data_IF_577895151633
#
_entry.id   IF_577895151633
#
_cell.length_a   1.000
_cell.length_b   1.000
_cell.length_c   1.000
_cell.angle_alpha   90.00
_cell.angle_beta   90.00
_cell.angle_gamma   90.00
#
_symmetry.space_group_name_H-M   'P 1'
#
loop_
_entity.id
_entity.type
_entity.pdbx_description
1 polymer ?
#
# COMPACT_ATOMS: atom_id res chain seq x y z
N UNK A 1 23.25 1.43 9.07
CA UNK A 1 22.27 1.41 9.25
C UNK A 1 21.63 -0.32 8.00
N UNK A 2 21.49 -1.22 8.72
CA UNK A 2 21.29 -2.80 7.68
C UNK A 2 20.22 -1.86 6.57
N UNK A 3 20.81 -2.22 4.95
CA UNK A 3 20.00 -1.72 4.09
C UNK A 3 18.50 -2.70 4.41
N UNK A 4 17.20 -2.29 3.69
CA UNK A 4 16.32 -3.26 3.71
C UNK A 4 16.71 -4.41 3.12
N UNK A 5 17.45 -4.14 1.70
CA UNK A 5 17.51 -5.86 1.19
C UNK A 5 18.73 -6.50 1.63
N UNK A 6 19.69 -5.84 2.67
CA UNK A 6 20.16 -6.85 3.84
C UNK A 6 18.89 -7.38 4.57
N UNK A 7 18.31 -6.80 4.96
CA UNK A 7 17.06 -7.61 5.78
C UNK A 7 16.45 -8.67 5.11
N UNK A 8 15.90 -8.83 4.05
CA UNK A 8 15.52 -9.44 3.25
C UNK A 8 16.22 -10.77 2.68
N UNK A 9 17.96 -10.35 2.67
CA UNK A 9 18.83 -11.56 2.87
C UNK A 9 18.74 -11.46 1.00
N UNK A 10 18.43 -10.41 0.22
CA UNK A 10 18.67 -10.21 -1.25
C UNK A 10 19.10 -9.17 -1.44
N UNK A 11 19.82 -9.57 -3.20
CA UNK A 11 20.55 -8.46 -3.72
C UNK A 11 19.64 -7.18 -4.16
N UNK A 12 20.46 -5.78 -4.18
CA UNK A 12 19.97 -4.48 -4.66
C UNK A 12 18.98 -4.79 -6.07
N UNK A 13 19.58 -5.92 -6.84
CA UNK A 13 18.96 -5.84 -8.34
C UNK A 13 18.23 -7.14 -8.15
N UNK A 14 17.71 -7.61 -6.83
CA UNK A 14 16.67 -8.27 -6.89
C UNK A 14 15.39 -7.99 -7.43
N UNK A 15 14.68 -9.21 -8.24
CA UNK A 15 13.37 -9.08 -8.78
C UNK A 15 12.37 -9.22 -7.72
N UNK A 16 11.09 -7.71 -8.56
CA UNK A 16 9.91 -8.09 -7.47
C UNK A 16 9.54 -9.64 -6.37
N UNK A 17 9.49 -10.79 -7.37
CA UNK A 17 9.20 -12.46 -7.65
C UNK A 17 10.34 -12.60 -6.19
N UNK A 18 11.55 -12.22 -6.45
CA UNK A 18 12.71 -12.87 -5.51
C UNK A 18 12.26 -11.98 -3.88
N UNK A 19 12.15 -10.65 -3.78
CA UNK A 19 11.62 -10.11 -2.60
C UNK A 19 10.19 -10.41 -1.83
N UNK A 20 9.59 -10.78 -2.60
CA UNK A 20 8.09 -11.59 -2.30
C UNK A 20 8.58 -12.92 -1.30
N UNK A 21 9.68 -14.00 -2.50
CA UNK A 21 9.76 -15.26 -2.24
C UNK A 21 10.64 -15.10 -0.96
N UNK A 22 11.42 -14.09 -0.24
CA UNK A 22 12.17 -14.05 0.46
C UNK A 22 11.38 -13.64 1.79
N UNK A 23 10.06 -12.67 1.99
CA UNK A 23 9.54 -12.17 3.03
C UNK A 23 8.92 -13.39 3.54
N UNK A 24 8.39 -13.89 1.89
CA UNK A 24 7.45 -15.22 2.48
C UNK A 24 8.21 -16.44 3.52
N UNK A 25 9.69 -16.61 3.10
CA UNK A 25 10.62 -17.41 3.55
C UNK A 25 10.94 -16.85 5.15
N UNK A 26 11.11 -15.62 5.25
CA UNK A 26 11.72 -15.05 6.52
C UNK A 26 10.54 -14.89 7.22
N UNK A 27 9.63 -14.63 6.63
CA UNK A 27 7.69 -14.39 7.83
C UNK A 27 7.60 -15.92 8.21
N UNK A 28 7.12 -16.99 7.63
CA UNK A 28 7.06 -18.16 8.03
C UNK A 28 8.48 -18.49 8.83
N UNK A 29 9.74 -18.18 8.50
CA UNK A 29 11.14 -18.84 9.94
C UNK A 29 10.59 -18.15 11.35
N UNK A 30 10.11 -16.67 11.24
CA UNK A 30 9.99 -15.91 12.55
C UNK A 30 8.73 -15.39 12.85
N UNK A 31 7.49 -16.36 12.12
CA UNK A 31 6.20 -16.32 12.94
C UNK A 31 6.03 -16.53 14.47
N UNK A 32 5.71 -15.63 14.81
CA UNK A 32 5.04 -16.53 16.36
C UNK A 32 5.01 -17.79 17.13
N UNK A 33 3.89 -18.34 16.05
CA UNK A 33 3.54 -19.57 16.43
C UNK A 33 4.36 -20.73 16.16
N UNK A 34 5.45 -20.30 15.54
CA UNK A 34 6.99 -21.41 15.25
C UNK A 34 8.03 -21.12 16.56
N UNK A 35 7.77 -19.84 17.11
CA UNK A 35 8.95 -19.69 17.96
C UNK A 35 8.12 -18.59 19.30
N UNK A 36 7.30 -19.41 19.71
CA UNK A 36 6.91 -19.19 20.86
C UNK A 36 7.38 -18.30 21.93
N UNK A 37 7.53 -17.44 22.28
CA UNK A 37 7.91 -16.56 23.66
C UNK A 37 9.16 -16.00 23.24
N UNK A 38 9.99 -15.99 22.26
CA UNK A 38 11.52 -15.62 21.62
C UNK A 38 11.21 -14.18 20.90
N UNK A 39 11.56 -12.98 21.98
CA UNK A 39 11.00 -11.24 21.40
C UNK A 39 12.58 -11.16 20.69
N UNK A 40 13.22 -11.62 20.56
CA UNK A 40 14.36 -11.49 19.41
C UNK A 40 13.72 -11.79 17.75
N UNK A 41 12.96 -12.91 17.93
CA UNK A 41 12.81 -13.63 16.50
C UNK A 41 11.27 -12.29 16.50
N UNK A 42 10.75 -11.59 17.15
CA UNK A 42 9.56 -10.79 16.62
C UNK A 42 10.09 -9.55 16.38
N UNK A 43 11.29 -9.14 16.68
CA UNK A 43 11.97 -7.72 16.11
C UNK A 43 12.07 -8.10 14.62
N UNK A 44 13.17 -9.27 14.44
CA UNK A 44 13.52 -9.92 13.08
C UNK A 44 12.18 -9.99 12.47
N UNK A 45 11.42 -10.16 12.49
CA UNK A 45 10.12 -10.51 12.02
C UNK A 45 8.79 -9.17 11.72
N UNK A 46 9.50 -8.32 12.29
CA UNK A 46 8.87 -6.73 12.04
C UNK A 46 10.23 -6.21 10.75
N UNK A 47 11.24 -6.23 11.46
CA UNK A 47 12.04 -5.97 10.23
C UNK A 47 12.15 -6.29 8.79
N UNK A 48 11.99 -7.23 8.69
CA UNK A 48 11.08 -8.38 7.65
C UNK A 48 10.26 -7.49 6.96
N UNK A 49 8.86 -7.23 7.76
CA UNK A 49 8.16 -6.49 7.43
C UNK A 49 8.08 -5.50 6.82
N UNK A 50 8.59 -4.42 7.36
CA UNK A 50 9.26 -3.10 7.53
C UNK A 50 10.09 -3.17 5.96
N UNK A 51 10.78 -3.86 5.61
CA UNK A 51 11.64 -3.96 4.36
C UNK A 51 10.70 -4.65 3.26
N UNK A 52 9.69 -5.69 3.32
CA UNK A 52 9.37 -5.56 2.45
C UNK A 52 7.84 -4.55 2.14
N UNK A 53 7.23 -4.19 3.02
CA UNK A 53 6.75 -2.53 2.31
C UNK A 53 7.27 -1.82 1.72
N UNK A 54 8.66 -1.44 2.11
CA UNK A 54 9.27 -0.42 1.09
C UNK A 54 9.60 -1.06 -0.20
N UNK A 55 10.02 -2.33 -0.11
CA UNK A 55 10.81 -2.84 -1.05
C UNK A 55 10.13 -3.75 -2.05
N UNK A 56 8.47 -4.08 -1.67
CA UNK A 56 7.21 -4.67 -2.52
C UNK A 56 6.87 -3.84 -3.32
N UNK A 57 6.37 -2.62 -3.14
CA UNK A 57 5.96 -1.54 -3.73
C UNK A 57 7.26 -1.01 -4.36
N UNK A 58 7.11 -0.43 -5.83
CA UNK A 58 7.98 -0.08 -6.65
C UNK A 58 8.13 1.26 -6.76
N UNK A 59 7.03 2.12 -5.87
CA UNK A 59 7.31 3.26 -5.99
C UNK A 59 8.03 3.46 -4.68
N UNK A 60 7.87 2.78 -3.68
CA UNK A 60 8.57 3.17 -2.34
C UNK A 60 10.26 2.78 -2.36
N UNK A 61 10.27 1.61 -3.44
CA UNK A 61 11.26 1.19 -3.77
C UNK A 61 12.28 1.60 -4.47
N UNK A 62 12.19 2.49 -4.95
CA UNK A 62 12.85 4.00 -6.22
C UNK A 62 12.83 4.99 -5.42
N UNK A 63 11.76 5.49 -4.47
CA UNK A 63 12.38 6.63 -3.53
C UNK A 63 13.65 5.96 -2.26
N UNK A 64 13.51 4.77 -1.76
CA UNK A 64 14.49 4.76 -0.90
C UNK A 64 16.07 3.98 -1.85
N UNK A 65 16.01 3.42 -2.99
CA UNK A 65 17.11 3.16 -3.86
C UNK A 65 17.60 4.68 -4.26
N UNK A 66 16.50 5.81 -4.61
CA UNK A 66 17.17 7.42 -5.00
C UNK A 66 17.95 8.07 -3.51
N UNK A 67 16.96 7.47 -1.95
CA UNK A 67 18.22 8.23 -0.87
C UNK A 67 19.12 7.17 -0.77
N UNK A 68 19.46 6.18 -1.28
CA UNK A 68 20.81 5.38 -0.63
C UNK A 68 21.74 6.03 -2.03
N UNK A 69 21.19 6.22 -2.91
CA UNK A 69 22.33 7.35 -3.87
C UNK A 69 23.26 8.42 -3.66
N UNK A 70 22.15 9.36 -2.92
CA UNK A 70 22.33 10.69 -2.27
C UNK A 70 23.11 10.51 -0.96
N UNK A 71 23.31 9.85 -0.21
CA UNK A 71 24.18 9.15 0.92
C UNK A 71 25.63 9.06 0.33
N UNK A 72 25.74 8.46 -1.17
CA UNK A 72 26.86 8.17 -1.31
C UNK A 72 27.72 8.97 -2.27
N UNK A 73 26.92 10.37 -2.26
CA UNK A 73 27.25 11.40 -3.46
C UNK A 73 27.56 12.64 -2.52
N UNK A 74 27.79 12.48 -1.48
CA UNK A 74 28.01 13.61 -0.48
C UNK A 74 29.47 13.92 0.47
N UNK A 75 30.53 12.80 -0.46
CA UNK A 75 32.03 13.37 0.30
C UNK A 75 33.07 13.80 -0.41
N UNK A 76 32.37 14.46 -1.69
CA UNK A 76 33.63 15.17 -2.26
C UNK A 76 33.15 16.92 -2.53
N UNK A 77 33.87 17.97 -1.62
CA UNK A 77 34.17 19.15 -1.86
C UNK A 77 32.51 20.24 -2.27
N UNK A 78 32.56 21.17 -0.86
CA UNK A 78 32.22 22.58 -1.50
C UNK A 78 33.17 23.88 -0.73
N UNK A 79 33.95 24.35 -1.51
CA UNK A 79 34.64 25.23 -0.91
C UNK A 79 33.34 26.69 -1.34
N UNK A 80 34.28 27.68 -0.36
CA UNK A 80 33.21 28.48 0.30
C UNK A 80 34.06 29.81 -0.85
N UNK A 81 32.72 30.68 -1.09
CA UNK A 81 33.24 31.81 -1.65
C UNK A 81 31.96 32.72 -1.29
N UNK A 82 32.51 33.80 -0.67
CA UNK A 82 31.63 35.01 0.13
C UNK A 82 31.31 36.14 -0.84
N UNK A 83 30.28 37.03 -1.27
CA UNK A 83 30.09 38.43 -1.10
C UNK A 83 29.13 39.17 -0.63
N UNK A 84 29.42 40.50 0.07
CA UNK A 84 28.42 40.98 1.12
C UNK A 84 27.45 41.62 1.03
N UNK A 85 26.65 42.17 1.84
CA UNK A 85 25.66 43.10 2.37
C UNK A 85 24.80 44.12 1.43
N UNK A 86 23.81 44.45 2.29
CA UNK A 86 22.70 44.99 2.99
C UNK A 86 21.67 45.22 3.00
N UNK A 87 21.32 44.97 5.04
CA UNK A 87 20.26 45.98 5.82
C UNK A 87 18.79 46.17 5.06
N UNK A 88 18.17 45.03 6.09
CA UNK A 88 16.81 46.21 6.70
C UNK A 88 16.70 45.35 7.92
N UNK A 89 16.26 46.33 8.89
CA UNK A 89 16.07 46.28 10.14
C UNK A 89 14.67 45.44 10.84
N UNK A 90 14.31 44.31 10.83
CA UNK A 90 12.85 44.16 11.56
C UNK A 90 12.95 42.51 11.88
N UNK A 91 13.85 41.76 11.62
CA UNK A 91 13.67 40.53 11.36
C UNK A 91 14.25 39.42 12.48
N UNK A 92 14.20 39.30 14.22
CA UNK A 92 14.57 38.13 14.94
C UNK A 92 13.60 37.61 15.59
N UNK A 93 12.78 36.74 14.83
CA UNK A 93 12.08 35.69 15.47
C UNK A 93 12.69 34.52 14.81
N UNK A 94 13.14 33.44 15.81
CA UNK A 94 13.34 32.20 15.31
C UNK A 94 11.99 31.31 14.57
N UNK A 95 12.33 31.24 13.51
CA UNK A 95 11.59 30.57 12.95
C UNK A 95 11.89 28.45 12.72
N UNK A 96 11.16 27.95 12.97
CA UNK A 96 11.20 26.36 12.62
C UNK A 96 10.45 26.32 11.57
N UNK A 97 10.89 25.55 10.24
CA UNK A 97 11.03 25.56 9.20
C UNK A 97 10.81 24.16 8.69
N UNK A 98 11.56 23.17 9.50
CA UNK A 98 11.41 21.77 8.94
C UNK A 98 11.37 21.46 10.79
N UNK A 99 10.00 20.33 11.27
CA UNK A 99 10.19 19.39 12.47
C UNK A 99 9.53 18.65 12.12
N UNK A 100 10.01 16.87 11.48
CA UNK A 100 9.46 16.12 11.31
C UNK A 100 9.96 14.59 12.01
N UNK A 101 9.23 13.47 11.39
CA UNK A 101 9.46 12.65 12.36
C UNK A 101 9.49 11.13 11.21
N UNK A 102 10.20 10.38 10.98
CA UNK A 102 10.00 9.17 9.62
C UNK A 102 8.93 7.92 9.60
N UNK A 103 8.13 8.46 11.09
CA UNK A 103 6.81 7.15 11.49
C UNK A 103 5.58 8.31 11.93
N UNK A 104 4.43 7.81 12.09
CA UNK A 104 3.41 8.30 12.86
C UNK A 104 2.96 7.35 13.44
N UNK A 105 3.59 6.34 14.01
CA UNK A 105 3.28 5.71 15.12
C UNK A 105 4.50 4.95 15.79
N UNK A 106 4.18 4.92 16.95
CA UNK A 106 5.48 3.97 17.40
C UNK A 106 5.03 2.66 18.64
N UNK A 107 6.17 1.82 18.51
CA UNK A 107 6.10 0.58 19.53
C UNK A 107 7.47 0.51 20.26
N UNK A 108 7.29 -0.50 21.31
CA UNK A 108 8.49 -0.39 22.20
C UNK A 108 10.33 -1.02 21.33
N UNK A 109 10.93 0.07 21.55
CA UNK A 109 12.32 -0.25 20.92
C UNK A 109 12.34 -0.19 19.69
N UNK A 110 11.53 0.79 19.21
CA UNK A 110 11.66 1.74 17.92
C UNK A 110 12.62 2.75 18.07
N UNK A 111 13.30 3.07 16.66
CA UNK A 111 14.07 3.91 16.47
C UNK A 111 13.48 5.03 15.29
N UNK A 112 13.01 6.00 16.23
CA UNK A 112 12.26 7.14 15.63
C UNK A 112 13.72 8.16 15.39
N UNK A 113 13.47 8.64 14.07
CA UNK A 113 14.81 9.40 13.82
C UNK A 113 13.34 10.53 13.33
N UNK A 114 13.66 11.97 14.49
CA UNK A 114 13.47 13.15 14.06
C UNK A 114 14.73 14.64 13.25
N UNK A 115 14.13 14.63 12.29
CA UNK A 115 14.74 15.87 11.66
C UNK A 115 14.10 16.99 11.64
N UNK A 116 15.20 18.39 12.39
CA UNK A 116 14.56 19.49 12.06
C UNK A 116 15.62 20.70 11.68
N UNK A 117 14.75 22.14 11.26
CA UNK A 117 15.74 22.71 10.78
C UNK A 117 15.07 24.07 11.54
N UNK A 118 15.92 25.08 11.67
CA UNK A 118 15.30 26.37 12.23
C UNK A 118 16.62 27.56 11.90
N UNK A 119 15.94 28.49 12.06
CA UNK A 119 16.48 29.72 11.45
C UNK A 119 16.01 31.00 12.30
N UNK A 120 17.17 31.92 12.31
CA UNK A 120 17.09 32.88 13.71
C UNK A 120 17.21 32.67 15.07
N UNK A 121 17.45 30.99 15.49
CA UNK A 121 17.24 30.52 17.08
C UNK A 121 18.62 30.67 17.54
N UNK A 122 19.28 30.95 18.58
CA UNK A 122 20.20 30.63 19.39
C UNK A 122 20.29 29.81 20.08
N UNK A 123 19.15 29.19 20.67
CA UNK A 123 19.01 27.74 21.37
C UNK A 123 18.09 27.11 20.95
N UNK A 124 18.03 26.00 20.27
CA UNK A 124 16.80 24.66 19.87
C UNK A 124 16.74 23.58 21.50
N UNK A 125 15.87 23.24 21.48
CA UNK A 125 15.71 22.31 23.07
C UNK A 125 14.43 21.37 22.09
N UNK A 126 14.40 20.26 22.14
CA UNK A 126 13.76 19.24 21.56
C UNK A 126 13.34 18.35 22.87
N UNK A 127 11.79 18.34 23.30
CA UNK A 127 11.97 17.49 24.78
C UNK A 127 10.81 16.31 24.04
N UNK A 128 11.88 15.00 24.47
CA UNK A 128 12.47 14.68 26.02
C UNK A 128 13.98 14.53 25.19
N UNK A 129 14.32 14.86 24.20
CA UNK A 129 15.80 15.08 23.84
C UNK A 129 16.62 15.35 24.64
N UNK A 130 16.35 16.96 24.95
CA UNK A 130 17.09 18.22 24.99
C UNK A 130 17.59 18.58 24.66
N UNK A 131 19.07 19.65 24.48
CA UNK A 131 19.14 20.65 23.97
C UNK A 131 20.12 20.49 22.44
N UNK A 132 20.17 21.17 21.45
CA UNK A 132 20.41 21.05 20.16
C UNK A 132 21.54 21.88 19.74
N UNK A 133 22.81 21.28 19.24
CA UNK A 133 24.20 22.42 19.29
C UNK A 133 23.65 22.91 17.81
N UNK A 134 23.07 21.96 16.84
CA UNK A 134 23.10 22.99 15.35
C UNK A 134 21.47 23.01 15.44
N UNK A 135 21.37 24.12 13.94
CA UNK A 135 20.25 24.67 13.63
C UNK A 135 19.49 23.93 13.29
N UNK A 136 20.24 22.62 12.17
CA UNK A 136 19.42 21.80 11.62
C UNK A 136 20.71 20.61 11.71
N UNK A 137 19.65 19.37 11.65
CA UNK A 137 19.70 18.10 12.27
C UNK A 137 19.18 16.95 12.05
N UNK A 138 19.52 15.66 12.69
CA UNK A 138 19.05 14.67 12.56
C UNK A 138 19.47 13.92 14.27
N UNK A 139 18.28 13.28 14.75
CA UNK A 139 18.64 12.53 16.07
C UNK A 139 17.47 11.25 16.25
N UNK A 140 18.04 10.29 16.30
CA UNK A 140 17.77 9.33 16.95
C UNK A 140 17.13 8.82 18.22
N UNK A 141 15.93 8.53 18.55
CA UNK A 141 14.94 8.75 19.31
C UNK A 141 14.81 7.13 19.94
N UNK A 142 15.82 6.26 20.69
CA UNK A 142 14.75 4.94 21.14
C UNK A 142 13.84 4.88 22.58
N UNK A 143 12.81 4.23 21.72
CA UNK A 143 11.67 4.50 22.33
C UNK A 143 11.98 2.66 23.57
N UNK A 144 12.14 3.20 24.67
CA UNK A 144 12.34 2.82 26.01
C UNK A 144 11.71 2.20 27.04
N UNK A 145 9.67 2.49 26.61
CA UNK A 145 8.79 2.00 27.76
C UNK A 145 7.52 2.69 26.96
N UNK A 146 6.42 1.77 26.98
CA UNK A 146 5.00 1.57 26.13
C UNK A 146 4.28 1.65 26.64
N UNK A 147 4.05 3.03 28.00
CA UNK A 147 3.12 3.12 29.14
C UNK A 147 2.10 4.46 28.49
N UNK A 148 2.63 4.74 27.54
CA UNK A 148 2.00 5.84 27.14
C UNK A 148 1.17 5.98 25.54
N UNK A 149 -0.33 5.95 25.43
CA UNK A 149 -1.09 6.11 24.33
C UNK A 149 -0.40 6.84 23.53
N UNK A 150 0.43 8.39 23.79
CA UNK A 150 0.93 8.60 22.75
C UNK A 150 2.50 9.18 23.24
N UNK A 151 3.26 9.43 22.11
CA UNK A 151 4.43 9.55 22.60
C UNK A 151 4.92 11.01 21.75
N UNK A 152 4.86 12.39 22.49
CA UNK A 152 5.41 14.16 22.15
C UNK A 152 6.68 14.22 22.03
N UNK A 153 7.22 14.69 21.08
CA UNK A 153 8.11 15.80 20.54
C UNK A 153 7.75 17.28 20.59
N UNK A 154 8.82 17.81 21.49
CA UNK A 154 8.20 19.22 21.32
C UNK A 154 9.56 20.24 21.41
N UNK A 155 9.64 20.69 19.66
CA UNK A 155 10.60 21.80 19.48
C UNK A 155 10.72 22.88 20.32
N UNK A 156 11.34 23.59 20.66
CA UNK A 156 11.69 25.12 21.55
C UNK A 156 12.74 25.73 20.49
N UNK A 157 12.38 26.52 19.79
CA UNK A 157 13.44 27.50 19.60
C UNK A 157 13.40 28.79 19.77
N UNK A 158 14.69 29.94 21.15
CA UNK A 158 14.95 30.54 21.61
C UNK A 158 16.30 31.61 20.62
N UNK A 159 15.22 32.99 20.63
CA UNK A 159 16.35 33.53 20.31
C UNK A 159 16.63 34.78 21.38
N UNK A 160 18.39 34.62 22.16
CA UNK A 160 18.21 35.48 23.48
C UNK A 160 18.73 36.74 22.83
N UNK A 161 18.77 37.24 21.79
CA UNK A 161 19.16 38.42 21.54
C UNK A 161 17.44 39.40 21.52
N UNK A 162 16.42 38.52 21.02
CA UNK A 162 15.06 38.97 21.04
C UNK A 162 13.71 38.82 21.99
N UNK A 163 14.66 37.45 23.01
CA UNK A 163 13.84 36.81 24.02
C UNK A 163 12.87 36.64 22.91
N UNK A 164 12.23 36.09 21.77
CA UNK A 164 11.26 35.42 21.23
C UNK A 164 11.62 33.88 21.25
N UNK A 165 10.32 33.10 22.00
CA UNK A 165 10.38 31.70 21.58
C UNK A 165 9.43 31.21 20.31
N UNK A 166 9.86 30.34 19.96
CA UNK A 166 8.62 29.55 19.34
C UNK A 166 8.88 28.04 19.33
N UNK A 167 7.54 27.55 19.04
CA UNK A 167 7.35 26.16 19.36
C UNK A 167 6.94 25.13 18.31
N UNK A 168 6.95 23.89 18.07
CA UNK A 168 6.50 22.94 17.58
C UNK A 168 6.36 21.76 18.03
N UNK A 169 5.47 20.78 17.98
CA UNK A 169 5.22 19.41 18.80
C UNK A 169 4.62 18.79 17.46
N UNK A 170 5.19 17.27 17.70
CA UNK A 170 5.07 16.24 17.15
C UNK A 170 4.37 14.86 17.69
N UNK A 171 3.33 14.50 17.39
CA UNK A 171 2.71 13.64 18.41
C UNK A 171 2.57 12.02 17.05
N UNK A 172 2.73 11.20 18.19
CA UNK A 172 2.98 9.76 17.62
C UNK A 172 2.11 8.86 18.16
N UNK A 173 1.29 7.92 17.79
CA UNK A 173 0.36 6.70 18.36
C UNK A 173 1.08 5.80 18.83
N UNK A 174 0.68 5.00 19.53
CA UNK A 174 1.19 4.20 20.19
C UNK A 174 0.26 2.55 19.75
N UNK A 175 1.49 2.18 18.57
CA UNK A 175 0.92 1.17 17.60
C UNK A 175 0.10 0.16 18.35
N UNK A 176 0.17 -0.22 19.75
CA UNK A 176 -0.23 -1.23 20.62
C UNK A 176 -1.63 -0.66 20.93
N UNK A 177 -2.08 0.25 21.15
CA UNK A 177 -3.58 0.57 21.50
C UNK A 177 -4.02 1.05 20.16
N UNK A 178 -3.66 1.35 18.69
CA UNK A 178 -4.34 1.30 18.04
C UNK A 178 -4.83 -0.38 17.41
N UNK A 179 -6.17 -0.46 17.62
CA UNK A 179 -6.69 -1.82 16.94
C UNK A 179 -6.13 -2.06 15.29
N UNK A 180 -5.01 -2.52 15.07
CA UNK A 180 -4.51 -2.99 14.11
C UNK A 180 -5.15 -4.14 14.09
N UNK A 181 -7.15 -4.23 13.71
CA UNK A 181 -7.90 -5.66 13.13
C UNK A 181 -7.17 -5.96 11.65
N UNK A 182 -6.87 -7.09 11.35
CA UNK A 182 -7.10 -6.99 10.01
C UNK A 182 -7.58 -6.41 8.66
N UNK A 183 -8.87 -6.13 9.72
CA UNK A 183 -9.82 -5.01 8.61
C UNK A 183 -9.16 -3.63 8.27
N UNK A 184 -8.45 -2.78 9.38
CA UNK A 184 -8.10 -1.49 9.17
C UNK A 184 -6.71 -1.72 8.00
N UNK A 185 -5.59 -2.72 8.10
CA UNK A 185 -4.82 -3.10 7.04
C UNK A 185 -5.03 -3.27 5.92
N UNK A 186 -6.61 -4.34 5.69
CA UNK A 186 -7.19 -4.28 4.33
C UNK A 186 -7.62 -2.89 3.58
N UNK A 187 -8.35 -2.22 4.79
CA UNK A 187 -9.08 -0.71 3.81
C UNK A 187 -7.89 0.52 3.38
N UNK A 188 -6.66 0.13 4.10
CA UNK A 188 -5.62 1.38 3.52
C UNK A 188 -4.73 0.65 2.03
N UNK A 189 -5.07 -0.60 1.76
CA UNK A 189 -4.51 -1.12 0.42
C UNK A 189 -5.68 -1.50 -0.23
N UNK A 190 -6.26 0.32 -0.71
CA UNK A 190 -7.37 -0.06 -1.01
C UNK A 190 -6.56 0.61 -2.95
N UNK A 191 -5.89 -1.10 -3.86
CA UNK A 191 -5.68 -0.50 -5.06
C UNK A 191 -6.88 0.58 -5.90
N UNK A 192 -6.60 1.18 -6.05
CA UNK A 192 -7.61 2.16 -6.74
C UNK A 192 -6.76 2.01 -8.24
N UNK A 193 -5.93 1.73 -8.60
CA UNK A 193 -5.47 0.95 -10.38
C UNK A 193 -6.63 0.87 -10.93
N UNK A 194 -7.30 1.90 -12.11
CA UNK A 194 -8.79 1.56 -12.88
C UNK A 194 -8.15 0.47 -13.65
N UNK A 195 -6.80 -0.01 -13.93
CA UNK A 195 -5.96 -0.74 -14.96
C UNK A 195 -6.37 -1.87 -15.13
N UNK A 196 -7.02 -2.78 -13.58
CA UNK A 196 -7.40 -4.06 -13.25
C UNK A 196 -8.67 -4.55 -13.81
N UNK A 197 -8.95 -3.59 -15.26
CA UNK A 197 -10.37 -4.24 -15.45
C UNK A 197 -10.22 -4.66 -17.06
N UNK A 198 -10.48 -5.43 -17.54
CA UNK A 198 -10.42 -5.79 -19.00
C UNK A 198 -11.49 -4.79 -19.82
N UNK A 199 -10.73 -4.18 -20.83
CA UNK A 199 -11.27 -3.22 -21.72
C UNK A 199 -12.36 -3.94 -22.74
N UNK A 200 -12.43 -5.42 -23.15
CA UNK A 200 -13.35 -5.94 -24.14
C UNK A 200 -14.69 -6.31 -23.38
N UNK A 201 -15.82 -6.38 -23.84
CA UNK A 201 -16.72 -7.06 -23.94
C UNK A 201 -16.67 -8.62 -23.65
N UNK A 202 -16.21 -9.18 -24.58
CA UNK A 202 -15.62 -10.69 -24.74
C UNK A 202 -14.65 -10.88 -24.50
N UNK A 203 -13.60 -10.11 -23.55
CA UNK A 203 -12.34 -10.62 -23.22
C UNK A 203 -12.41 -11.73 -22.53
N UNK A 204 -11.45 -12.81 -22.55
CA UNK A 204 -11.53 -13.75 -22.07
C UNK A 204 -11.21 -13.94 -20.78
N UNK A 205 -10.28 -12.99 -20.41
CA UNK A 205 -9.41 -12.59 -19.10
C UNK A 205 -9.80 -11.61 -18.25
N UNK A 206 -9.60 -11.27 -16.92
CA UNK A 206 -10.16 -10.06 -16.42
C UNK A 206 -10.98 -10.07 -15.49
N UNK A 207 -11.15 -8.81 -14.31
CA UNK A 207 -12.22 -8.88 -13.60
C UNK A 207 -13.59 -8.40 -14.31
N UNK A 208 -14.57 -8.28 -14.12
CA UNK A 208 -16.59 -7.30 -13.88
C UNK A 208 -16.82 -7.64 -13.01
N UNK A 209 -17.14 -5.61 -12.97
CA UNK A 209 -17.82 -5.11 -11.85
C UNK A 209 -18.65 -5.48 -11.61
N UNK A 210 -19.64 -5.69 -10.21
CA UNK A 210 -21.16 -5.99 -10.40
C UNK A 210 -21.68 -5.15 -11.53
N UNK A 211 -21.87 -3.87 -11.63
CA UNK A 211 -22.45 -3.23 -12.65
C UNK A 211 -22.41 -3.45 -13.72
N UNK A 212 -21.50 -3.96 -14.40
CA UNK A 212 -21.16 -4.15 -15.71
C UNK A 212 -20.96 -6.08 -16.07
N UNK A 213 -20.87 -6.91 -15.22
CA UNK A 213 -21.54 -7.81 -15.09
C UNK A 213 -23.38 -7.96 -15.39
N UNK A 214 -23.91 -7.35 -14.37
CA UNK A 214 -25.46 -7.08 -14.59
C UNK A 214 -25.86 -6.57 -15.85
N UNK A 215 -25.21 -5.59 -16.11
CA UNK A 215 -25.55 -5.05 -17.39
C UNK A 215 -25.56 -6.17 -18.79
N UNK A 216 -24.46 -7.06 -18.59
CA UNK A 216 -24.22 -7.94 -19.59
C UNK A 216 -24.84 -8.82 -19.68
N UNK A 217 -25.26 -9.35 -18.32
CA UNK A 217 -26.36 -10.47 -17.92
C UNK A 217 -27.86 -10.09 -18.69
N UNK A 218 -28.17 -8.98 -18.39
CA UNK A 218 -29.49 -8.13 -19.10
C UNK A 218 -29.47 -7.93 -20.49
N UNK A 219 -28.31 -8.10 -21.08
CA UNK A 219 -28.02 -7.87 -22.69
C UNK A 219 -28.07 -9.64 -23.16
N UNK A 220 -27.07 -10.72 -22.54
CA UNK A 220 -27.60 -11.83 -23.03
C UNK A 220 -28.99 -12.15 -23.29
N UNK A 221 -29.58 -12.25 -21.83
CA UNK A 221 -31.03 -12.52 -21.47
C UNK A 221 -32.09 -12.06 -22.59
N UNK A 222 -31.66 -10.89 -22.99
CA UNK A 222 -32.64 -10.38 -24.53
C UNK A 222 -32.25 -10.86 -25.55
N UNK A 223 -31.01 -11.07 -25.82
CA UNK A 223 -30.29 -11.71 -26.89
C UNK A 223 -31.48 -13.08 -27.33
N UNK A 224 -30.91 -13.94 -25.49
CA UNK A 224 -31.55 -15.31 -25.82
C UNK A 224 -33.20 -15.52 -26.19
N UNK A 225 -33.85 -13.90 -25.58
CA UNK A 225 -35.40 -14.19 -25.67
C UNK A 225 -35.69 -13.85 -27.14
N UNK A 226 -34.53 -12.99 -27.48
CA UNK A 226 -34.95 -12.36 -28.61
C UNK A 226 -34.58 -13.98 -29.61
N UNK A 227 -33.18 -14.66 -29.68
CA UNK A 227 -32.88 -15.76 -30.81
C UNK A 227 -34.57 -17.12 -30.11
N UNK A 228 -34.97 -17.13 -29.13
CA UNK A 228 -36.18 -17.87 -28.86
C UNK A 228 -37.29 -17.75 -29.49
N UNK A 229 -37.63 -16.30 -29.37
CA UNK A 229 -39.04 -15.46 -30.25
C UNK A 229 -38.86 -15.54 -32.02
N UNK A 230 -37.55 -15.54 -32.12
CA UNK A 230 -37.57 -15.84 -34.09
C UNK A 230 -36.87 -17.47 -34.06
N UNK A 231 -37.36 -17.96 -33.39
CA UNK A 231 -37.42 -19.64 -33.72
C UNK A 231 -38.00 -20.22 -34.72
N UNK A 232 -39.55 -20.11 -34.72
CA UNK A 232 -39.91 -20.66 -36.33
C UNK A 232 -39.18 -20.26 -37.36
N UNK A 233 -38.32 -18.66 -37.53
CA UNK A 233 -38.00 -18.43 -38.83
C UNK A 233 -36.58 -19.12 -39.44
N UNK A 234 -35.24 -20.17 -38.28
CA UNK A 234 -34.62 -20.60 -38.80
C UNK A 234 -35.03 -21.61 -39.51
N UNK A 235 -34.07 -21.41 -40.90
CA UNK A 235 -34.64 -22.55 -42.25
C UNK A 235 -33.67 -24.07 -41.49
N UNK A 236 -32.42 -23.10 -40.89
CA UNK A 236 -31.63 -24.48 -40.51
C UNK A 236 -31.46 -24.83 -38.98
N UNK A 237 -32.55 -26.23 -38.84
CA UNK A 237 -32.49 -26.72 -37.78
C UNK A 237 -30.99 -26.72 -36.66
N UNK A 238 -30.04 -26.54 -37.11
CA UNK A 238 -28.39 -26.36 -36.63
C UNK A 238 -28.33 -24.67 -35.83
N UNK A 239 -28.73 -23.90 -36.82
CA UNK A 239 -28.61 -22.45 -36.74
C UNK A 239 -29.32 -21.99 -35.64
N UNK A 240 -30.02 -22.51 -34.88
CA UNK A 240 -30.98 -21.92 -32.98
C UNK A 240 -29.88 -22.95 -32.14
N UNK A 241 -29.11 -23.76 -32.42
CA UNK A 241 -28.72 -24.55 -31.42
C UNK A 241 -27.34 -23.90 -31.46
N UNK A 242 -26.94 -23.16 -32.10
CA UNK A 242 -25.31 -22.75 -32.61
C UNK A 242 -25.70 -21.47 -31.79
N UNK A 243 -26.65 -20.43 -31.99
CA UNK A 243 -26.58 -19.43 -31.09
C UNK A 243 -26.51 -20.03 -29.87
N UNK A 244 -27.50 -20.33 -29.58
CA UNK A 244 -28.02 -20.95 -28.03
C UNK A 244 -26.35 -21.14 -27.45
N UNK A 245 -25.64 -22.06 -27.95
CA UNK A 245 -24.66 -23.05 -27.37
C UNK A 245 -23.53 -21.60 -27.65
N UNK A 246 -23.11 -20.48 -28.57
CA UNK A 246 -22.53 -19.17 -28.35
C UNK A 246 -22.89 -18.39 -27.12
N UNK A 247 -24.58 -18.41 -27.42
CA UNK A 247 -24.77 -17.14 -26.27
C UNK A 247 -24.45 -17.69 -24.66
N UNK A 248 -24.62 -19.55 -24.38
CA UNK A 248 -24.51 -19.72 -23.18
C UNK A 248 -22.90 -19.80 -22.71
N UNK A 249 -21.89 -20.01 -24.09
CA UNK A 249 -20.46 -20.01 -23.73
C UNK A 249 -20.03 -18.75 -23.55
N UNK A 250 -20.31 -17.30 -24.11
CA UNK A 250 -20.20 -16.53 -23.42
C UNK A 250 -20.82 -15.99 -22.29
N UNK A 251 -21.84 -16.28 -21.68
CA UNK A 251 -22.62 -16.36 -20.37
C UNK A 251 -21.60 -16.99 -19.14
N UNK A 252 -20.87 -18.11 -19.38
CA UNK A 252 -19.75 -18.87 -19.24
C UNK A 252 -18.55 -17.76 -19.07
N UNK A 253 -18.69 -17.38 -19.41
CA UNK A 253 -17.17 -16.39 -19.38
C UNK A 253 -17.33 -15.15 -18.73
N UNK A 254 -18.47 -14.62 -18.97
CA UNK A 254 -19.11 -13.40 -18.24
C UNK A 254 -19.04 -13.69 -16.46
N UNK A 255 -19.62 -14.97 -16.24
CA UNK A 255 -19.80 -15.39 -14.72
C UNK A 255 -18.66 -15.92 -14.16
N UNK A 256 -17.62 -16.11 -15.02
CA UNK A 256 -16.22 -16.60 -14.32
C UNK A 256 -15.35 -15.56 -14.00
N UNK A 257 -15.66 -14.24 -14.91
CA UNK A 257 -14.48 -13.05 -15.20
C UNK A 257 -15.53 -12.49 -13.15
N UNK A 258 -17.10 -12.41 -13.04
CA UNK A 258 -17.39 -12.10 -12.41
C UNK A 258 -16.85 -12.59 -10.38
N UNK A 259 -17.18 -14.32 -10.76
CA UNK A 259 -16.25 -15.10 -10.21
C UNK A 259 -14.75 -14.85 -9.44
N UNK A 260 -14.17 -14.48 -10.49
CA UNK A 260 -12.75 -13.88 -10.21
C UNK A 260 -12.85 -12.34 -9.08
N UNK A 261 -13.72 -11.52 -9.34
CA UNK A 261 -14.49 -10.33 -8.39
C UNK A 261 -14.27 -10.25 -7.30
N UNK A 262 -15.40 -11.87 -7.11
CA UNK A 262 -15.57 -12.58 -5.75
C UNK A 262 -13.82 -13.28 -4.92
N UNK A 263 -13.45 -13.01 -5.68
CA UNK A 263 -11.94 -13.99 -5.34
C UNK A 263 -12.43 -15.62 -5.30
N UNK A 264 -13.20 -16.03 -6.07
CA UNK A 264 -13.16 -17.36 -6.50
C UNK A 264 -12.91 -18.22 -7.80
N UNK A 265 -12.86 -18.73 -7.50
CA UNK A 265 -12.15 -19.84 -8.77
C UNK A 265 -12.94 -20.30 -10.28
N UNK A 266 -13.12 -19.59 -11.31
CA UNK A 266 -13.78 -19.22 -12.30
C UNK A 266 -14.37 -20.43 -12.96
N UNK A 267 -13.72 -21.62 -12.57
CA UNK A 267 -14.53 -23.23 -13.01
C UNK A 267 -15.95 -23.02 -11.90
N UNK A 268 -16.05 -22.51 -11.16
CA UNK A 268 -17.48 -22.53 -10.56
C UNK A 268 -18.58 -21.75 -11.46
N UNK A 269 -18.51 -21.12 -12.38
CA UNK A 269 -19.11 -21.01 -13.66
C UNK A 269 -20.11 -21.70 -14.45
N UNK A 270 -19.03 -23.08 -14.62
CA UNK A 270 -19.53 -24.25 -14.84
C UNK A 270 -21.14 -24.53 -14.45
N UNK A 271 -21.30 -24.53 -13.20
CA UNK A 271 -22.62 -24.34 -12.83
C UNK A 271 -23.99 -24.26 -13.44
N UNK A 272 -23.71 -23.26 -14.28
CA UNK A 272 -24.71 -22.80 -15.58
C UNK A 272 -24.84 -23.43 -16.44
N UNK A 273 -24.15 -24.49 -16.51
CA UNK A 273 -24.45 -25.95 -17.41
C UNK A 273 -25.51 -26.95 -16.39
N UNK A 274 -26.13 -26.33 -15.57
CA UNK A 274 -26.94 -27.49 -14.78
C UNK A 274 -28.07 -26.62 -14.99
N UNK A 275 -29.20 -27.27 -15.54
CA UNK A 275 -30.57 -27.00 -15.68
C UNK A 275 -30.92 -26.53 -14.55
N UNK A 276 -31.63 -25.12 -14.36
CA UNK A 276 -32.65 -24.78 -13.37
C UNK A 276 -31.81 -24.06 -12.14
N UNK A 277 -30.31 -24.78 -11.97
CA UNK A 277 -29.71 -23.84 -11.18
C UNK A 277 -29.06 -22.22 -11.52
N UNK A 278 -29.01 -21.90 -13.48
CA UNK A 278 -28.43 -21.16 -13.61
C UNK A 278 -29.07 -19.83 -13.17
N UNK A 279 -30.34 -19.84 -12.91
CA UNK A 279 -31.26 -18.63 -12.29
C UNK A 279 -30.22 -18.44 -11.64
N UNK A 280 -30.17 -19.23 -10.15
CA UNK A 280 -29.93 -18.75 -8.70
C UNK A 280 -28.45 -18.64 -8.99
N UNK A 281 -27.64 -19.47 -9.38
CA UNK A 281 -25.89 -18.69 -9.68
C UNK A 281 -25.78 -17.40 -10.08
N UNK A 282 -26.57 -17.16 -11.17
CA UNK A 282 -26.86 -15.27 -11.76
C UNK A 282 -26.91 -14.47 -10.58
N UNK A 283 -28.54 -14.76 -9.61
CA UNK A 283 -28.98 -13.98 -8.96
C UNK A 283 -27.91 -13.79 -7.60
N UNK A 284 -26.99 -14.66 -7.55
CA UNK A 284 -26.39 -15.13 -6.57
C UNK A 284 -24.95 -13.99 -6.62
N UNK A 285 -24.32 -14.29 -7.79
CA UNK A 285 -23.00 -13.28 -8.55
C UNK A 285 -23.77 -11.75 -8.76
N UNK A 286 -25.18 -11.53 -8.98
CA UNK A 286 -25.53 -10.59 -9.17
C UNK A 286 -25.45 -9.48 -7.85
N UNK A 287 -25.90 -10.57 -6.51
CA UNK A 287 -25.67 -10.19 -5.30
C UNK A 287 -24.67 -9.53 -4.40
N UNK A 288 -23.92 -10.63 -4.27
CA UNK A 288 -22.72 -10.89 -4.07
C UNK A 288 -21.71 -9.04 -4.59
N UNK A 289 -20.90 -8.57 -3.06
CA UNK A 289 -20.29 -7.43 -3.07
C UNK A 289 -19.10 -8.06 -3.98
N UNK A 290 -18.67 -7.23 -4.33
CA UNK A 290 -17.16 -7.33 -5.20
C UNK A 290 -16.22 -6.95 -4.22
N UNK A 291 -14.72 -8.10 -4.09
CA UNK A 291 -13.37 -7.78 -3.65
C UNK A 291 -12.50 -7.04 -3.90
N UNK A 292 -11.92 -5.50 -3.54
CA UNK A 292 -10.73 -4.78 -3.56
C UNK A 292 -9.58 -5.50 -3.94
N UNK A 293 -9.05 -6.60 -2.86
CA UNK A 293 -8.26 -7.08 -3.07
C UNK A 293 -7.85 -8.00 -4.54
N UNK A 294 -6.09 -7.46 -4.23
CA UNK A 294 -5.54 -8.05 -6.05
C UNK A 294 -5.79 -9.83 -6.30
N UNK A 295 -6.24 -9.22 -7.85
CA UNK A 295 -6.99 -10.09 -8.67
C UNK A 295 -5.84 -11.70 -8.21
N UNK A 296 -6.55 -12.77 -7.64
CA UNK A 296 -5.34 -14.03 -7.26
C UNK A 296 -5.73 -14.86 -8.53
N UNK A 297 -6.80 -14.84 -9.04
CA UNK A 297 -7.75 -15.14 -10.21
C UNK A 297 -7.49 -15.13 -11.88
N UNK A 298 -6.87 -15.37 -12.42
CA UNK A 298 -6.23 -14.45 -14.23
C UNK A 298 -4.93 -13.92 -14.14
N UNK A 299 -4.70 -13.54 -15.67
CA UNK A 299 -3.32 -13.19 -16.20
C UNK A 299 -3.39 -11.84 -14.77
N UNK A 300 -2.04 -11.75 -14.95
CA UNK A 300 -1.84 -10.43 -13.75
C UNK A 300 -1.69 -9.22 -15.03
N UNK A 301 -2.00 -8.66 -14.95
CA UNK A 301 -2.03 -6.91 -15.76
C UNK A 301 -0.64 -6.97 -16.34
N UNK A 302 -0.64 -7.06 -17.71
CA UNK A 302 0.84 -6.55 -17.79
C UNK A 302 0.78 -4.78 -18.10
N UNK A 303 1.74 -4.82 -17.36
CA UNK A 303 1.99 -3.52 -17.10
C UNK A 303 2.51 -2.53 -18.50
#
# INVERSE_FOLDING_TARGET
>A
MRSYYAILEVDSSASPREIKQAFRRLSKQYHPDMNQGNTAYQHKLFDVIKAYEVLGNEVERRAYDLTLFRTQSTTTERTQTARPTQTTTDYYQPEIIDFSCNQSYFFMGDLIEISWECKQADVIRIYPLGYMDELRGKVIYRVKELDAKYLSFELTATNQHSSKITKRSIHLNNGVYMNFTEANLRDQVKYTNPQHWSMGFLAPLGRSSRKDFGLRVAFLTTLFLMAFLYQPHFEHDGMYSFICTALIYVLIICSARRLHDVNRHGILSLLLLIPLLNIAVLLILLLLKGEDLPNKHGRKPKF
#
